data_IF_489975045906
#
_entry.id   IF_489975045906
#
_cell.length_a   1.000
_cell.length_b   1.000
_cell.length_c   1.000
_cell.angle_alpha   90.00
_cell.angle_beta   90.00
_cell.angle_gamma   90.00
#
_symmetry.space_group_name_H-M   'P 1'
#
loop_
_entity.id
_entity.type
_entity.pdbx_description
1 polymer ?
#
# COMPACT_ATOMS: atom_id res chain seq x y z
N UNK A 1 2.88 16.06 -3.06
CA UNK A 1 2.06 15.20 -1.22
C UNK A 1 2.90 13.84 -1.54
N UNK A 2 3.55 13.51 -0.31
CA UNK A 2 4.25 12.37 -0.09
C UNK A 2 3.51 11.11 0.12
N UNK A 3 2.73 10.74 -0.96
CA UNK A 3 1.88 9.26 -0.76
C UNK A 3 1.99 8.34 -1.64
N UNK A 4 2.28 6.91 -1.78
CA UNK A 4 2.24 6.08 -2.05
C UNK A 4 1.12 5.96 -3.33
N UNK A 5 1.84 5.87 -4.89
CA UNK A 5 0.72 5.70 -5.88
C UNK A 5 0.09 3.92 -5.63
N UNK A 6 -1.19 4.04 -6.49
CA UNK A 6 -1.86 2.62 -6.54
C UNK A 6 -0.77 1.40 -6.73
N UNK A 7 -0.77 0.42 -5.65
CA UNK A 7 0.52 -0.90 -6.55
C UNK A 7 1.82 -0.81 -5.88
N UNK A 8 2.40 0.47 -5.23
CA UNK A 8 3.47 0.63 -4.56
C UNK A 8 3.10 0.07 -3.06
N UNK A 9 4.43 -0.46 -3.00
CA UNK A 9 4.39 -1.38 -1.57
C UNK A 9 4.44 -0.53 -0.64
N UNK A 10 3.71 -0.50 0.10
CA UNK A 10 3.37 -0.01 1.07
C UNK A 10 4.01 -0.65 2.82
N UNK A 11 3.91 -0.03 3.96
CA UNK A 11 4.32 -0.64 5.19
C UNK A 11 2.84 -0.08 6.02
N UNK A 12 2.16 0.87 5.79
CA UNK A 12 0.77 1.55 6.42
C UNK A 12 -0.16 1.58 5.79
N UNK A 13 -1.53 1.64 5.97
CA UNK A 13 -2.08 2.48 4.99
C UNK A 13 -2.02 3.95 5.02
N UNK A 14 -1.44 4.64 6.09
CA UNK A 14 -1.01 5.97 5.68
C UNK A 14 -0.41 6.40 4.98
N UNK A 15 0.49 5.26 4.36
CA UNK A 15 1.61 5.48 3.25
C UNK A 15 1.09 6.00 2.19
N UNK A 16 0.15 5.08 1.99
CA UNK A 16 -1.24 5.11 0.44
C UNK A 16 -1.80 6.18 -0.13
N UNK A 17 -1.81 6.68 -0.64
CA UNK A 17 -2.76 8.50 -1.04
C UNK A 17 -4.09 7.71 -1.04
N UNK A 18 -4.63 6.21 -1.59
CA UNK A 18 -5.99 6.01 -0.72
C UNK A 18 -5.84 5.59 0.82
N UNK A 19 -4.73 5.70 1.32
CA UNK A 19 -4.64 5.59 2.86
C UNK A 19 -5.30 3.48 2.79
N UNK A 20 -4.85 2.92 2.05
CA UNK A 20 -5.09 1.59 2.03
C UNK A 20 -3.75 0.88 1.72
N UNK A 21 -3.54 0.23 2.87
CA UNK A 21 -2.27 -0.99 2.01
C UNK A 21 -2.59 -1.90 2.30
N UNK A 22 -2.68 -3.08 1.75
CA UNK A 22 -3.10 -4.34 1.76
C UNK A 22 -2.27 -5.55 0.97
N UNK A 23 -2.42 -6.58 1.63
CA UNK A 23 -1.53 -8.01 1.15
C UNK A 23 -2.20 -8.29 -0.30
N UNK A 24 -1.60 -9.08 -1.03
CA UNK A 24 -2.08 -9.39 -2.17
C UNK A 24 -2.01 -10.58 -2.12
N UNK A 25 -2.88 -11.74 -2.22
CA UNK A 25 -2.74 -13.10 -1.37
C UNK A 25 -2.16 -13.38 -0.38
N UNK A 26 -1.24 -14.20 -0.96
CA UNK A 26 0.04 -15.45 0.49
C UNK A 26 1.14 -14.60 0.30
N UNK A 27 1.55 -13.64 -0.91
CA UNK A 27 2.92 -12.75 -0.28
C UNK A 27 3.20 -11.38 0.64
N UNK A 28 4.33 -12.31 1.67
CA UNK A 28 4.35 -11.22 2.78
C UNK A 28 4.23 -9.86 2.18
N UNK A 29 4.51 -9.28 1.13
CA UNK A 29 4.45 -7.59 0.87
C UNK A 29 2.57 -6.95 1.04
N UNK A 30 2.95 -6.21 1.38
CA UNK A 30 1.61 -5.01 1.60
C UNK A 30 1.82 -4.12 0.42
N UNK A 31 0.78 -3.93 -0.44
CA UNK A 31 0.67 -2.70 -1.14
C UNK A 31 -0.56 -1.59 -1.46
N UNK A 32 -0.10 -0.67 -2.16
CA UNK A 32 -1.14 0.19 -2.35
C UNK A 32 -2.55 0.01 -2.91
N UNK A 33 -3.65 0.32 -2.20
CA UNK A 33 -5.18 -0.09 -2.91
C UNK A 33 -5.68 1.60 -3.12
#
# INVERSE_FOLDING_TARGET
GDCLPHLKRCKADNDCCGKKCKRRGTNAEKRCR
#
